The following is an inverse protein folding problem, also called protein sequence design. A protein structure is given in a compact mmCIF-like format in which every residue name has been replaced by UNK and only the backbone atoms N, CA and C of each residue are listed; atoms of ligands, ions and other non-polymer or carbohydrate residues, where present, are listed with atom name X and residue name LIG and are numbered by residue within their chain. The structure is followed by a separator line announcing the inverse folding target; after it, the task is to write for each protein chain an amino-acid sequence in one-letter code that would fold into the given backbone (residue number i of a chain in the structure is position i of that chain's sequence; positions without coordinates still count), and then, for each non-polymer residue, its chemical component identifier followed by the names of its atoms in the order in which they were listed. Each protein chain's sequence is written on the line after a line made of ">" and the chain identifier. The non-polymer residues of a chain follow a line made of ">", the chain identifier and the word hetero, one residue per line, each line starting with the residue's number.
data_IF_379987374481
#
_entry.id   IF_379987374481
#
_cell.length_a   1.000
_cell.length_b   1.000
_cell.length_c   1.000
_cell.angle_alpha   90.00
_cell.angle_beta   90.00
_cell.angle_gamma   90.00
#
_symmetry.space_group_name_H-M   'P 1'
#
loop_
_entity.id
_entity.type
_entity.pdbx_description
1 polymer ?
#
# COMPACT_ATOMS: atom_id res chain seq x y z
N UNK A 1 3.44 9.92 -31.06
CA UNK A 1 1.94 9.89 -30.04
C UNK A 1 2.07 11.46 -29.42
N UNK A 2 0.94 11.99 -28.93
CA UNK A 2 1.15 13.75 -28.60
C UNK A 2 0.90 13.70 -26.78
N UNK A 3 1.26 14.30 -25.64
CA UNK A 3 0.86 14.46 -24.70
C UNK A 3 -0.73 14.08 -24.32
N UNK A 4 -1.44 15.11 -25.39
CA UNK A 4 -3.06 14.99 -25.46
C UNK A 4 -3.23 13.16 -25.58
N UNK A 5 -2.61 12.76 -26.36
CA UNK A 5 -2.85 11.22 -26.72
C UNK A 5 -2.88 10.21 -25.39
N UNK A 6 -1.58 10.47 -24.55
CA UNK A 6 -1.72 9.74 -23.93
C UNK A 6 -2.63 10.28 -22.17
N UNK A 7 -2.93 11.64 -22.14
CA UNK A 7 -3.83 11.69 -21.03
C UNK A 7 -5.05 11.16 -21.29
N UNK A 8 -5.49 10.79 -22.33
CA UNK A 8 -6.84 10.21 -22.86
C UNK A 8 -6.82 9.16 -22.90
N UNK A 9 -5.28 7.74 -22.92
CA UNK A 9 -5.31 6.59 -22.88
C UNK A 9 -5.15 6.66 -21.03
N UNK A 10 -4.68 7.13 -20.52
CA UNK A 10 -4.61 7.05 -19.17
C UNK A 10 -5.79 7.42 -18.35
N UNK A 11 -6.94 8.18 -19.21
CA UNK A 11 -8.32 8.16 -18.46
C UNK A 11 -8.78 6.73 -19.18
N UNK A 12 -9.17 6.12 -19.80
CA UNK A 12 -9.42 5.28 -20.36
C UNK A 12 -9.03 4.27 -19.67
N UNK A 13 -7.92 3.89 -19.64
CA UNK A 13 -7.58 2.65 -18.85
C UNK A 13 -7.85 2.74 -17.36
N UNK A 14 -8.04 3.79 -16.82
CA UNK A 14 -8.22 4.23 -15.30
C UNK A 14 -9.58 3.95 -14.86
N UNK A 15 -10.50 4.14 -15.90
CA UNK A 15 -12.53 4.03 -16.26
C UNK A 15 -12.75 2.78 -16.54
N UNK A 16 -11.30 2.19 -17.36
CA UNK A 16 -11.70 0.82 -16.91
C UNK A 16 -11.15 -0.22 -16.03
N UNK A 17 -10.49 0.58 -14.83
CA UNK A 17 -10.18 -0.50 -13.72
C UNK A 17 -9.01 -0.76 -13.84
N UNK A 18 -8.38 -0.50 -14.43
CA UNK A 18 -6.59 -1.35 -14.91
C UNK A 18 -5.71 -1.40 -14.12
N UNK A 19 -5.45 -2.22 -13.07
CA UNK A 19 -4.46 -2.78 -12.19
C UNK A 19 -2.92 -2.31 -12.58
N UNK A 20 -2.97 -2.50 -13.69
CA UNK A 20 -0.89 -1.63 -14.30
C UNK A 20 -1.54 -0.93 -15.17
N UNK A 21 0.03 -0.06 -15.38
CA UNK A 21 -0.32 0.72 -16.32
C UNK A 21 0.98 1.18 -17.08
N UNK A 22 1.08 0.61 -18.06
CA UNK A 22 2.40 0.63 -18.77
C UNK A 22 2.66 1.97 -19.87
N UNK A 23 3.51 3.17 -19.12
CA UNK A 23 4.04 4.08 -19.94
C UNK A 23 5.43 3.84 -20.81
N UNK A 24 4.93 3.48 -22.06
CA UNK A 24 6.33 2.87 -23.04
C UNK A 24 6.87 4.46 -23.49
N UNK A 25 6.83 5.50 -23.32
CA UNK A 25 7.00 6.91 -23.61
C UNK A 25 8.07 7.70 -22.41
N UNK A 26 8.45 8.71 -23.45
CA UNK A 26 9.63 9.28 -22.72
C UNK A 26 9.30 10.97 -23.24
N UNK A 27 9.35 11.71 -22.11
CA UNK A 27 9.66 13.65 -22.74
C UNK A 27 10.68 14.01 -21.85
N UNK A 28 11.62 15.12 -22.29
CA UNK A 28 12.41 15.93 -21.70
C UNK A 28 11.78 16.92 -20.72
N UNK A 29 10.44 17.30 -21.42
CA UNK A 29 9.39 18.76 -20.68
C UNK A 29 8.66 17.75 -20.18
N UNK A 30 8.57 18.41 -18.68
CA UNK A 30 7.47 17.95 -17.90
C UNK A 30 6.04 18.61 -17.97
N UNK A 31 5.14 17.89 -17.68
CA UNK A 31 3.80 18.19 -18.07
C UNK A 31 2.96 18.03 -16.57
N UNK A 32 2.59 19.58 -16.06
CA UNK A 32 1.32 19.50 -15.10
C UNK A 32 -0.38 18.46 -15.29
N UNK A 33 -0.31 18.35 -16.71
CA UNK A 33 -1.35 18.05 -16.61
C UNK A 33 -0.97 15.95 -16.80
N UNK A 34 0.41 16.03 -17.31
CA UNK A 34 0.40 14.17 -17.04
C UNK A 34 0.63 14.00 -15.65
N UNK A 35 1.20 14.89 -15.12
CA UNK A 35 1.44 14.88 -13.41
C UNK A 35 0.23 14.26 -12.92
N UNK A 36 -1.27 14.88 -12.88
CA UNK A 36 -1.88 14.77 -12.08
C UNK A 36 -2.74 13.79 -12.60
N UNK A 37 -2.39 13.54 -13.84
CA UNK A 37 -3.55 12.41 -14.49
C UNK A 37 -2.73 11.00 -13.33
N UNK A 38 -1.44 10.82 -13.51
CA UNK A 38 -0.84 9.79 -13.21
C UNK A 38 -0.50 9.78 -11.83
N UNK A 39 -0.95 10.71 -10.76
CA UNK A 39 -0.86 11.12 -9.64
C UNK A 39 -2.70 10.84 -9.40
N UNK A 40 -3.63 10.87 -10.00
CA UNK A 40 -4.97 10.42 -10.07
C UNK A 40 -4.81 8.74 -10.07
N UNK A 41 -4.03 8.38 -10.93
CA UNK A 41 -4.08 6.83 -11.28
C UNK A 41 -3.71 6.37 -10.53
N UNK A 42 -2.50 7.07 -9.36
CA UNK A 42 -2.16 6.24 -7.89
C UNK A 42 -2.81 5.75 -7.07
N UNK A 43 -3.79 7.00 -6.86
CA UNK A 43 -5.28 6.68 -6.11
C UNK A 43 -6.09 6.38 -6.26
N UNK A 44 -6.56 5.97 -7.26
CA UNK A 44 -7.79 4.95 -8.50
C UNK A 44 -8.45 3.43 -7.85
N UNK A 45 -9.05 2.90 -8.32
CA UNK A 45 -9.52 1.67 -8.09
C UNK A 45 -10.05 1.13 -6.91
N UNK A 46 -10.79 2.78 -6.06
CA UNK A 46 -11.42 2.22 -5.05
C UNK A 46 -10.09 2.85 -4.06
N UNK A 47 -9.28 3.47 -3.98
CA UNK A 47 -7.84 3.72 -3.33
C UNK A 47 -7.09 2.66 -3.47
N UNK A 48 -6.82 1.47 -3.81
CA UNK A 48 -6.13 0.52 -4.33
C UNK A 48 -5.10 1.16 -4.70
N UNK A 49 -5.38 1.88 -5.80
CA UNK A 49 -4.23 2.86 -6.76
C UNK A 49 -4.15 1.74 -8.03
N UNK A 50 -3.55 2.07 -8.85
CA UNK A 50 -3.00 1.62 -10.35
C UNK A 50 -1.17 1.57 -10.27
N UNK A 51 -0.93 0.36 -10.47
CA UNK A 51 0.93 0.40 -10.24
C UNK A 51 1.06 1.03 -11.23
N UNK A 52 1.60 1.98 -11.31
CA UNK A 52 2.37 2.58 -12.78
C UNK A 52 3.98 2.80 -12.96
N UNK A 53 4.44 1.86 -14.59
CA UNK A 53 5.22 1.43 -14.94
C UNK A 53 5.71 2.09 -16.28
N UNK A 54 6.81 2.70 -15.94
CA UNK A 54 7.40 3.97 -16.76
C UNK A 54 8.69 2.93 -17.40
N UNK A 55 9.00 3.07 -18.75
CA UNK A 55 10.35 3.27 -19.46
C UNK A 55 10.94 3.86 -19.47
N UNK A 56 12.20 3.91 -18.61
CA UNK A 56 13.72 4.95 -18.27
C UNK A 56 13.71 5.54 -19.14
N UNK A 57 13.88 5.21 -20.62
CA UNK A 57 14.33 6.01 -21.76
C UNK A 57 15.56 5.11 -22.19
N UNK A 58 16.04 5.94 -23.66
CA UNK A 58 17.27 4.78 -24.17
C UNK A 58 18.33 5.58 -24.94
N UNK A 59 18.51 7.05 -24.11
CA UNK A 59 19.52 8.00 -24.23
C UNK A 59 20.60 7.66 -23.39
N UNK A 60 20.85 6.75 -22.97
CA UNK A 60 22.06 6.49 -22.25
C UNK A 60 22.40 7.38 -21.17
N UNK A 61 21.83 8.06 -20.71
CA UNK A 61 21.78 9.42 -19.68
C UNK A 61 21.47 9.02 -17.91
N UNK A 62 21.98 9.56 -17.15
CA UNK A 62 21.49 9.82 -15.66
C UNK A 62 20.40 10.69 -15.98
N UNK A 63 19.43 10.11 -14.75
CA UNK A 63 17.88 10.52 -15.27
C UNK A 63 18.20 11.57 -13.65
N UNK A 64 18.85 11.72 -13.31
CA UNK A 64 19.21 12.14 -12.05
C UNK A 64 19.63 13.47 -11.89
N UNK A 65 20.33 13.79 -13.37
CA UNK A 65 21.01 15.09 -13.91
C UNK A 65 20.18 15.61 -15.14
N UNK A 66 19.66 14.42 -15.84
CA UNK A 66 18.73 14.92 -17.07
C UNK A 66 17.67 14.08 -16.82
N UNK A 67 16.58 14.67 -16.38
CA UNK A 67 15.00 14.25 -16.11
C UNK A 67 14.61 13.63 -17.39
N UNK A 68 13.71 12.72 -17.02
CA UNK A 68 12.74 12.41 -18.48
C UNK A 68 11.48 11.60 -17.66
N UNK A 69 10.38 12.23 -18.33
CA UNK A 69 9.02 11.98 -17.79
C UNK A 69 8.09 11.09 -18.75
N UNK A 70 7.18 10.30 -17.94
CA UNK A 70 7.09 10.19 -16.74
C UNK A 70 8.30 9.78 -15.60
N UNK A 71 9.48 9.08 -16.19
CA UNK A 71 9.89 8.56 -15.05
C UNK A 71 10.97 8.94 -13.83
N UNK A 72 10.78 10.54 -13.95
CA UNK A 72 11.44 11.57 -12.98
C UNK A 72 10.42 12.50 -12.27
N UNK A 73 8.96 11.96 -12.72
CA UNK A 73 7.61 12.64 -11.70
C UNK A 73 7.84 11.66 -10.02
N UNK A 74 7.91 12.46 -9.26
CA UNK A 74 8.00 12.26 -8.06
C UNK A 74 6.10 11.96 -7.52
N UNK A 75 5.94 10.43 -7.57
CA UNK A 75 4.17 10.09 -7.86
C UNK A 75 4.61 8.46 -6.82
N UNK A 76 3.71 8.21 -5.77
CA UNK A 76 3.40 6.80 -4.98
C UNK A 76 3.12 6.02 -6.31
N UNK A 77 3.60 4.59 -6.20
CA UNK A 77 3.10 3.36 -6.97
C UNK A 77 3.86 3.39 -8.60
N UNK A 78 5.00 4.26 -8.14
CA UNK A 78 5.80 4.77 -9.95
C UNK A 78 6.27 2.94 -9.83
N UNK A 79 6.89 2.48 -11.00
CA UNK A 79 8.25 1.69 -11.08
C UNK A 79 8.79 2.07 -12.19
N UNK A 80 9.95 2.70 -12.44
CA UNK A 80 10.74 3.24 -13.37
C UNK A 80 12.16 1.96 -13.78
N UNK A 81 11.83 1.87 -14.61
CA UNK A 81 12.52 0.83 -15.87
C UNK A 81 13.48 0.46 -16.71
N UNK A 82 14.56 0.38 -16.35
CA UNK A 82 16.14 0.13 -17.45
C UNK A 82 15.94 -1.27 -17.60
N UNK A 83 16.79 -1.15 -18.87
CA UNK A 83 17.08 -2.18 -19.92
C UNK A 83 18.27 -2.96 -19.60
N UNK A 84 18.15 -3.98 -18.90
CA UNK A 84 19.38 -4.87 -19.15
C UNK A 84 19.92 -5.73 -20.25
N UNK A 85 20.82 -5.72 -20.94
CA UNK A 85 21.66 -6.90 -21.38
C UNK A 85 21.39 -7.87 -21.47
N UNK A 86 21.88 -9.17 -22.06
CA UNK A 86 21.81 -10.95 -21.94
C UNK A 86 22.72 -10.61 -21.12
N UNK A 87 23.96 -9.78 -20.95
CA UNK A 87 25.11 -10.44 -19.81
C UNK A 87 24.61 -9.93 -18.50
N UNK A 88 23.34 -9.24 -18.10
CA UNK A 88 22.85 -8.90 -16.92
C UNK A 88 23.24 -7.41 -16.79
N UNK A 89 24.42 -7.07 -17.31
CA UNK A 89 24.25 -5.37 -17.25
C UNK A 89 23.41 -4.63 -17.40
N UNK A 90 22.75 -3.13 -17.38
CA UNK A 90 22.85 -2.61 -17.96
C UNK A 90 23.13 -2.03 -19.56
N UNK A 91 21.93 -1.99 -20.39
CA UNK A 91 21.83 -2.29 -21.64
C UNK A 91 22.54 -0.58 -22.18
N UNK A 92 23.81 -0.40 -23.03
CA UNK A 92 24.23 0.53 -23.41
C UNK A 92 23.38 1.91 -23.87
N UNK A 93 22.30 1.88 -24.06
CA UNK A 93 21.00 2.58 -24.34
C UNK A 93 20.68 3.25 -23.51
N UNK A 94 20.73 2.49 -22.13
CA UNK A 94 19.23 2.53 -21.27
C UNK A 94 19.69 3.71 -20.37
N UNK A 95 18.38 4.72 -20.29
CA UNK A 95 18.86 5.45 -18.95
C UNK A 95 18.82 4.50 -17.64
N UNK A 96 18.99 5.42 -16.98
CA UNK A 96 20.04 4.88 -15.59
C UNK A 96 19.97 5.82 -14.52
N UNK A 97 20.09 5.60 -13.04
CA UNK A 97 19.84 6.71 -12.10
C UNK A 97 18.98 6.40 -11.13
N UNK A 98 19.07 7.46 -10.43
CA UNK A 98 18.39 7.10 -8.36
C UNK A 98 16.66 7.29 -8.70
N UNK A 99 16.52 7.87 -9.79
CA UNK A 99 15.07 7.73 -10.38
C UNK A 99 14.65 6.38 -11.07
N UNK A 100 15.19 5.33 -11.11
CA UNK A 100 14.89 4.26 -12.04
C UNK A 100 15.06 3.56 -10.80
N UNK A 101 14.05 2.14 -10.48
CA UNK A 101 14.41 1.41 -9.97
C UNK A 101 14.77 0.12 -9.74
N UNK A 102 14.63 -0.65 -10.72
CA UNK A 102 14.92 -1.64 -11.17
C UNK A 102 15.44 -1.90 -12.83
N UNK A 103 16.38 -3.08 -13.06
CA UNK A 103 16.53 -3.52 -14.60
C UNK A 103 15.32 -4.56 -15.08
N UNK A 104 15.30 -4.98 -16.29
CA UNK A 104 14.45 -6.00 -16.98
C UNK A 104 15.23 -6.73 -18.55
N UNK A 105 14.89 -7.49 -18.64
CA UNK A 105 15.49 -7.72 -19.89
C UNK A 105 14.94 -6.81 -21.42
N UNK A 106 15.99 -6.17 -21.82
CA UNK A 106 15.19 -4.86 -22.66
C UNK A 106 15.85 -4.90 -23.74
N UNK A 107 17.46 -5.57 -23.92
CA UNK A 107 18.44 -5.63 -25.57
C UNK A 107 18.02 -7.02 -25.65
N UNK A 108 17.87 -7.05 -27.40
CA UNK A 108 17.66 -7.50 -28.28
C UNK A 108 16.52 -9.20 -27.87
N UNK A 109 15.42 -8.04 -27.82
CA UNK A 109 13.95 -8.85 -27.16
C UNK A 109 13.46 -9.49 -28.38
N UNK A 110 12.67 -10.47 -28.94
CA UNK A 110 12.13 -10.87 -29.54
C UNK A 110 11.29 -11.01 -29.46
N UNK A 111 9.62 -10.19 -30.39
CA UNK A 111 8.80 -10.16 -30.20
C UNK A 111 7.68 -9.64 -31.31
N UNK A 112 6.11 -9.92 -31.42
CA UNK A 112 5.48 -9.78 -31.82
C UNK A 112 5.66 -8.06 -32.95
N UNK A 113 5.66 -8.02 -34.02
CA UNK A 113 5.68 -6.77 -34.95
C UNK A 113 4.54 -6.58 -35.90
N UNK A 114 4.21 -5.38 -36.00
CA UNK A 114 3.06 -5.26 -36.78
C UNK A 114 2.97 -4.65 -37.73
N UNK A 115 2.66 -5.15 -39.40
CA UNK A 115 1.23 -5.99 -39.01
C UNK A 115 1.28 -7.37 -39.16
N UNK A 116 2.17 -7.83 -39.32
CA UNK A 116 2.53 -9.28 -38.82
C UNK A 116 4.19 -9.67 -38.58
N UNK A 117 4.43 -10.36 -37.65
CA UNK A 117 5.33 -11.36 -38.08
C UNK A 117 6.16 -11.07 -36.38
N UNK A 118 7.32 -11.22 -36.48
CA UNK A 118 8.12 -10.53 -35.11
C UNK A 118 9.60 -10.66 -35.45
N UNK A 119 10.15 -9.65 -34.56
CA UNK A 119 11.59 -8.95 -35.13
C UNK A 119 12.29 -9.04 -33.34
N UNK A 120 13.49 -8.64 -33.50
CA UNK A 120 14.08 -8.15 -32.40
C UNK A 120 14.17 -6.42 -31.96
N UNK A 121 13.73 -6.40 -30.92
CA UNK A 121 13.86 -5.01 -30.61
C UNK A 121 14.59 -4.49 -29.10
N UNK A 122 15.28 -3.97 -29.43
CA UNK A 122 16.11 -3.37 -28.12
C UNK A 122 15.83 -1.56 -27.21
N UNK A 123 14.94 -2.10 -26.11
CA UNK A 123 14.42 -0.82 -25.98
C UNK A 123 13.72 -1.03 -24.42
N UNK A 124 13.80 0.06 -23.64
CA UNK A 124 13.50 0.27 -22.11
C UNK A 124 11.83 0.19 -22.29
N UNK A 125 11.41 0.06 -23.67
CA UNK A 125 9.77 0.19 -23.05
C UNK A 125 9.51 -2.06 -23.65
N UNK A 126 10.52 -2.65 -23.99
CA UNK A 126 10.40 -4.04 -23.55
C UNK A 126 10.93 -4.33 -22.37
N UNK A 127 11.94 -3.56 -21.41
CA UNK A 127 12.17 -3.84 -20.62
C UNK A 127 10.16 -3.56 -19.34
N UNK A 128 9.92 -2.46 -19.41
CA UNK A 128 8.96 -2.08 -18.55
C UNK A 128 7.65 -2.70 -18.59
N UNK A 129 7.43 -3.92 -20.16
CA UNK A 129 7.05 -4.59 -20.78
C UNK A 129 7.23 -6.08 -19.61
N UNK A 130 7.79 -6.25 -19.43
CA UNK A 130 8.32 -7.45 -19.00
C UNK A 130 7.76 -7.14 -17.35
N UNK A 131 8.23 -6.11 -16.39
CA UNK A 131 7.99 -5.73 -14.73
C UNK A 131 6.19 -5.59 -14.74
N UNK A 132 5.62 -5.14 -16.43
CA UNK A 132 4.09 -5.07 -16.36
C UNK A 132 3.71 -6.61 -15.80
N UNK A 133 4.22 -7.42 -16.71
CA UNK A 133 3.58 -8.42 -17.14
C UNK A 133 4.24 -9.31 -15.62
N UNK A 134 5.42 -9.02 -15.05
CA UNK A 134 5.45 -9.68 -13.59
C UNK A 134 4.41 -9.23 -12.28
N UNK A 135 3.75 -8.06 -12.40
CA UNK A 135 3.54 -7.12 -11.58
C UNK A 135 1.60 -7.74 -12.00
N UNK A 136 1.32 -7.95 -13.07
CA UNK A 136 -0.20 -8.70 -13.22
C UNK A 136 -0.04 -10.00 -13.17
N UNK A 137 1.38 -11.12 -12.81
CA UNK A 137 1.02 -12.15 -12.70
C UNK A 137 0.62 -12.14 -11.20
N UNK A 138 1.10 -11.52 -10.18
CA UNK A 138 0.88 -10.79 -8.61
C UNK A 138 -0.59 -10.55 -8.75
N UNK A 139 -1.04 -9.42 -9.36
CA UNK A 139 -2.14 -9.16 -9.33
C UNK A 139 -3.13 -10.61 -9.36
N UNK A 140 -3.14 -11.69 -10.70
CA UNK A 140 -3.72 -12.78 -10.50
C UNK A 140 -3.77 -13.47 -9.92
N UNK A 141 -2.20 -13.80 -8.84
CA UNK A 141 -2.09 -14.61 -7.69
C UNK A 141 -3.59 -14.00 -6.61
N UNK A 142 -3.84 -12.74 -6.17
CA UNK A 142 -4.53 -12.34 -5.93
C UNK A 142 -5.73 -12.65 -5.79
N UNK A 143 -6.12 -12.41 -7.14
CA UNK A 143 -7.43 -12.45 -7.65
C UNK A 143 -7.97 -13.95 -7.64
N UNK A 144 -6.85 -15.11 -7.95
CA UNK A 144 -7.26 -16.35 -8.10
C UNK A 144 -7.86 -16.88 -6.20
N UNK A 145 -7.30 -16.19 -5.41
CA UNK A 145 -7.28 -16.67 -3.78
C UNK A 145 -8.73 -16.32 -3.92
N UNK A 146 -8.89 -15.13 -4.38
CA UNK A 146 -11.09 -14.35 -3.86
C UNK A 146 -10.10 -13.34 -2.83
N UNK A 147 -8.89 -12.92 -2.87
CA UNK A 147 -8.53 -11.59 -2.09
C UNK A 147 -8.36 -10.18 -3.22
N UNK A 148 -7.66 -9.55 -2.88
CA UNK A 148 -7.82 -8.11 -3.67
C UNK A 148 -6.00 -7.35 -3.30
N UNK A 149 -4.86 -6.49 -3.77
CA UNK A 149 -4.51 -6.59 -3.01
C UNK A 149 -3.87 -4.92 -4.03
N UNK A 150 -2.87 -3.64 -2.92
CA UNK A 150 -2.85 -2.35 -3.49
C UNK A 150 -2.24 -2.98 -4.08
N UNK A 151 -1.78 -1.08 -5.11
CA UNK A 151 -0.44 -1.29 -6.16
C UNK A 151 1.02 -0.87 -5.35
N UNK A 152 0.85 -0.51 -3.69
CA UNK A 152 1.36 -0.68 -3.40
C UNK A 152 2.11 -1.61 -2.35
N UNK A 153 1.54 -2.50 -2.07
CA UNK A 153 1.84 -3.60 -1.93
C UNK A 153 2.74 -4.59 -3.11
N UNK A 154 1.80 -4.81 -4.53
CA UNK A 154 2.53 -4.92 -5.74
C UNK A 154 3.51 -4.79 -5.69
N UNK A 155 3.86 -3.16 -5.86
CA UNK A 155 5.23 -2.57 -6.13
C UNK A 155 6.35 -3.21 -5.07
N UNK A 156 6.03 -3.04 -3.58
CA UNK A 156 6.82 -4.16 -2.40
C UNK A 156 7.39 -5.41 -2.69
N UNK A 157 6.28 -6.25 -3.16
CA UNK A 157 6.58 -7.86 -3.49
C UNK A 157 7.60 -7.68 -4.78
N UNK A 158 7.41 -6.72 -5.53
CA UNK A 158 8.23 -6.34 -6.73
C UNK A 158 9.41 -6.38 -5.91
N UNK A 159 9.77 -5.01 -5.48
CA UNK A 159 11.03 -4.62 -4.85
C UNK A 159 11.62 -5.83 -3.80
N UNK A 160 10.86 -6.53 -2.90
CA UNK A 160 11.85 -7.65 -2.32
C UNK A 160 12.63 -8.75 -3.23
N UNK A 161 11.12 -8.88 -3.57
CA UNK A 161 11.47 -10.54 -4.74
C UNK A 161 12.07 -9.93 -5.94
N UNK A 162 13.07 -8.71 -5.88
CA UNK A 162 13.81 -8.54 -7.22
C UNK A 162 15.16 -9.28 -7.08
N UNK A 163 15.90 -9.71 -8.38
CA UNK A 163 17.27 -10.74 -8.21
C UNK A 163 18.47 -9.41 -8.12
N UNK A 164 18.92 -9.24 -6.47
CA UNK A 164 20.43 -8.14 -6.80
C UNK A 164 21.10 -8.75 -7.56
N UNK A 165 21.41 -7.74 -8.73
CA UNK A 165 22.81 -7.67 -9.39
C UNK A 165 23.84 -6.96 -9.43
N UNK A 166 25.21 -7.03 -8.84
CA UNK A 166 26.34 -6.34 -8.61
C UNK A 166 26.40 -5.61 -9.68
N UNK A 167 26.38 -5.57 -11.22
CA UNK A 167 26.68 -5.12 -12.15
C UNK A 167 25.33 -3.73 -12.28
N UNK A 168 24.15 -3.84 -11.67
CA UNK A 168 23.02 -2.68 -11.77
C UNK A 168 23.34 -1.86 -10.31
N UNK A 169 24.17 -2.42 -8.87
CA UNK A 169 24.18 -1.52 -7.62
C UNK A 169 24.10 -0.11 -7.66
N UNK A 170 24.77 0.31 -8.56
CA UNK A 170 24.77 2.09 -8.72
C UNK A 170 24.47 2.65 -10.00
N UNK A 171 23.62 1.72 -10.69
CA UNK A 171 22.53 1.97 -11.21
C UNK A 171 21.34 2.45 -11.89
N UNK A 172 20.44 1.91 -11.08
CA UNK A 172 19.12 1.86 -10.71
C UNK A 172 18.89 1.58 -8.85
N UNK A 173 18.17 2.49 -8.29
CA UNK A 173 17.86 2.10 -7.01
C UNK A 173 18.06 1.28 -6.27
N UNK A 174 17.36 -0.24 -6.76
CA UNK A 174 17.50 -1.08 -6.14
C UNK A 174 18.43 -2.19 -6.39
N UNK A 175 19.35 -1.71 -7.15
CA UNK A 175 20.14 -2.32 -7.99
C UNK A 175 20.13 -3.93 -8.17
N UNK A 176 18.70 -4.45 -8.61
CA UNK A 176 18.52 -6.06 -8.82
C UNK A 176 17.42 -5.64 -10.55
N UNK A 177 17.31 -6.95 -10.98
CA UNK A 177 16.65 -7.06 -12.09
C UNK A 177 15.56 -7.98 -11.33
N UNK A 178 14.20 -7.66 -12.43
CA UNK A 178 12.68 -8.39 -11.73
C UNK A 178 12.86 -9.59 -12.19
N UNK A 179 12.40 -10.30 -10.80
CA UNK A 179 12.18 -12.05 -10.83
C UNK A 179 10.99 -12.10 -10.66
N UNK A 180 10.07 -12.53 -11.77
CA UNK A 180 8.63 -13.29 -11.69
C UNK A 180 8.30 -13.97 -10.89
N UNK A 181 9.24 -15.54 -11.03
CA UNK A 181 8.95 -16.12 -9.85
C UNK A 181 9.34 -16.34 -8.67
N UNK A 182 10.02 -15.49 -8.16
CA UNK A 182 10.38 -14.94 -6.56
C UNK A 182 9.06 -13.89 -6.23
N UNK A 183 8.64 -13.23 -7.07
CA UNK A 183 7.82 -12.18 -6.88
C UNK A 183 6.74 -13.34 -6.83
N UNK A 184 6.16 -14.14 -7.17
CA UNK A 184 4.94 -15.40 -7.20
C UNK A 184 4.94 -15.77 -5.83
N UNK A 185 6.09 -16.37 -5.53
CA UNK A 185 6.44 -16.83 -4.47
C UNK A 185 6.42 -15.94 -3.23
N UNK A 186 6.75 -14.66 -3.33
CA UNK A 186 6.71 -13.65 -2.12
C UNK A 186 4.80 -13.57 -1.98
N UNK A 187 4.30 -13.63 -3.05
CA UNK A 187 2.91 -13.47 -2.86
C UNK A 187 1.72 -14.74 -2.65
N UNK A 188 2.52 -15.65 -2.65
CA UNK A 188 2.25 -16.86 -2.20
C UNK A 188 2.18 -17.08 -0.98
N UNK A 189 3.59 -16.56 -0.23
CA UNK A 189 3.81 -16.70 1.16
C UNK A 189 2.66 -15.94 2.11
N UNK A 190 1.91 -14.94 1.36
CA UNK A 190 0.94 -14.06 1.51
C UNK A 190 1.41 -12.63 1.62
N UNK A 191 2.48 -12.32 0.83
CA UNK A 191 3.08 -10.86 0.96
C UNK A 191 3.98 -10.77 1.67
N UNK A 192 4.02 -9.89 2.51
CA UNK A 192 5.34 -8.82 3.45
C UNK A 192 4.82 -9.16 4.36
N UNK A 193 3.35 -9.28 4.54
CA UNK A 193 2.87 -8.78 5.92
C UNK A 193 1.50 -9.84 6.19
N UNK A 194 0.91 -10.26 7.25
CA UNK A 194 0.03 -11.28 7.78
C UNK A 194 -1.35 -10.75 7.31
N UNK A 195 -1.95 -10.79 6.13
CA UNK A 195 -3.19 -10.58 5.72
C UNK A 195 -3.84 -10.98 6.65
N UNK A 196 -5.38 -10.91 7.12
CA UNK A 196 -6.22 -11.71 7.72
C UNK A 196 -7.52 -11.03 7.67
N UNK A 197 -8.25 -12.07 6.55
CA UNK A 197 -9.17 -11.57 5.62
C UNK A 197 -10.42 -12.16 7.12
N UNK A 198 -10.99 -11.68 7.92
CA UNK A 198 -11.97 -11.91 8.30
C UNK A 198 -13.11 -11.73 7.54
N UNK A 199 -13.73 -12.40 6.74
CA UNK A 199 -14.88 -12.45 5.96
C UNK A 199 -16.41 -13.32 6.50
N UNK A 200 -15.79 -13.80 7.66
CA UNK A 200 -16.86 -15.10 8.15
C UNK A 200 -17.25 -15.32 9.80
N UNK A 201 -16.49 -13.81 10.51
CA UNK A 201 -16.84 -13.30 11.47
C UNK A 201 -17.64 -12.46 12.54
N UNK A 202 -19.44 -12.53 12.14
CA UNK A 202 -20.03 -11.79 12.71
C UNK A 202 -19.87 -12.24 14.24
N UNK A 203 -19.84 -10.89 15.05
CA UNK A 203 -19.76 -10.88 16.38
C UNK A 203 -20.62 -9.95 16.99
N UNK A 204 -21.92 -10.67 17.66
CA UNK A 204 -23.26 -9.70 18.42
C UNK A 204 -21.85 -9.45 19.68
N UNK A 205 -22.26 -8.38 20.15
CA UNK A 205 -21.38 -8.30 21.76
C UNK A 205 -22.87 -7.23 21.61
N UNK A 206 -23.53 -7.55 23.49
CA UNK A 206 -23.87 -6.71 23.94
C UNK A 206 -24.00 -5.35 23.98
N UNK A 207 -24.63 -4.10 24.43
CA UNK A 207 -23.53 -2.89 25.00
C UNK A 207 -22.89 -3.15 26.19
N UNK A 208 -21.30 -2.76 25.90
CA UNK A 208 -20.48 -3.00 27.19
C UNK A 208 -19.83 -4.51 26.60
N UNK A 209 -20.37 -4.92 26.02
CA UNK A 209 -19.11 -6.85 25.81
C UNK A 209 -18.06 -6.42 25.29
N UNK A 210 -17.32 -6.52 25.76
CA UNK A 210 -15.62 -6.91 25.02
C UNK A 210 -15.27 -8.56 24.82
N UNK A 211 -14.59 -8.59 23.45
CA UNK A 211 -14.30 -9.72 22.81
C UNK A 211 -12.84 -9.90 22.68
N UNK A 212 -12.28 -10.41 22.84
CA UNK A 212 -10.75 -10.50 22.47
C UNK A 212 -10.56 -11.63 21.28
N UNK A 213 -9.72 -11.23 20.51
CA UNK A 213 -9.26 -12.23 19.42
C UNK A 213 -7.45 -12.30 19.42
N UNK A 214 -7.53 -13.80 19.04
CA UNK A 214 -6.05 -14.38 19.44
C UNK A 214 -5.27 -14.36 18.00
N UNK A 215 -4.30 -13.56 17.65
CA UNK A 215 -3.48 -13.89 16.06
C UNK A 215 -2.25 -14.52 16.97
N UNK A 216 -2.59 -15.75 16.01
CA UNK A 216 -0.96 -16.45 15.85
C UNK A 216 0.19 -16.18 14.60
N UNK A 217 0.84 -15.36 15.12
CA UNK A 217 1.97 -15.29 14.28
C UNK A 217 3.20 -15.84 14.03
N UNK A 218 3.77 -16.95 13.03
CA UNK A 218 4.85 -18.03 13.14
C UNK A 218 5.87 -17.54 11.95
N UNK A 219 7.13 -17.58 12.50
CA UNK A 219 8.23 -16.92 11.59
C UNK A 219 8.23 -18.10 10.41
N UNK A 220 8.93 -17.48 9.14
CA UNK A 220 8.88 -18.62 8.24
C UNK A 220 10.14 -19.25 8.04
N UNK A 221 11.47 -18.76 9.16
CA UNK A 221 13.08 -18.79 8.87
C UNK A 221 13.10 -19.24 10.06
N UNK A 222 14.28 -20.24 10.64
CA UNK A 222 14.67 -20.52 11.80
C UNK A 222 15.25 -19.10 12.35
N UNK A 223 15.23 -18.54 13.59
CA UNK A 223 15.62 -17.44 13.87
C UNK A 223 15.64 -17.22 15.18
N UNK A 224 16.31 -16.39 15.91
CA UNK A 224 16.32 -15.20 17.04
C UNK A 224 14.88 -14.18 16.62
N UNK A 225 13.75 -14.38 17.41
CA UNK A 225 12.90 -12.82 17.22
C UNK A 225 12.92 -12.00 18.20
N UNK A 226 13.33 -11.22 18.63
CA UNK A 226 13.26 -10.34 19.77
C UNK A 226 11.84 -9.39 19.37
N UNK A 227 11.08 -9.37 20.34
CA UNK A 227 9.98 -8.74 20.40
C UNK A 227 10.89 -7.25 21.49
N UNK A 228 10.93 -5.81 20.74
CA UNK A 228 11.30 -4.50 21.54
C UNK A 228 11.04 -4.27 22.49
N UNK A 229 11.12 -4.43 23.83
CA UNK A 229 10.37 -4.15 25.33
C UNK A 229 10.33 -2.69 25.11
N UNK A 230 9.77 -1.58 24.65
CA UNK A 230 9.80 -0.33 24.44
C UNK A 230 7.97 0.15 24.54
N UNK A 231 7.80 -1.46 24.57
CA UNK A 231 6.07 -1.31 24.15
C UNK A 231 5.45 -2.05 25.71
N UNK A 232 6.20 -2.12 26.46
CA UNK A 232 5.55 -3.19 28.09
C UNK A 232 5.03 -2.41 29.26
N UNK A 233 5.02 -1.00 28.37
CA UNK A 233 4.16 0.34 28.80
C UNK A 233 2.24 -0.02 28.54
N UNK A 234 2.14 -0.54 27.55
CA UNK A 234 1.03 -0.83 26.99
C UNK A 234 0.55 -2.25 28.09
N UNK A 235 1.17 -2.81 27.92
CA UNK A 235 0.72 -4.06 28.96
C UNK A 235 0.94 -4.18 30.62
N UNK A 236 1.52 -2.85 31.16
CA UNK A 236 1.03 -2.78 32.54
C UNK A 236 -0.11 -2.13 32.48
N UNK A 237 -1.00 -1.19 31.82
CA UNK A 237 -1.73 -0.68 31.94
C UNK A 237 -2.90 -2.21 31.78
N UNK A 238 -2.51 -2.66 31.34
CA UNK A 238 -3.52 -4.02 30.73
C UNK A 238 -3.45 -5.15 32.03
N UNK A 239 -2.70 -5.20 32.72
CA UNK A 239 -2.53 -6.07 34.24
C UNK A 239 -2.82 -5.26 34.98
N UNK A 240 -2.77 -4.14 35.55
CA UNK A 240 -3.14 -3.28 36.58
C UNK A 240 -4.54 -3.13 36.30
N UNK A 241 -5.22 -2.75 35.39
CA UNK A 241 -7.12 -2.92 34.75
C UNK A 241 -7.39 -4.44 35.47
N UNK A 242 -6.62 -5.77 34.78
CA UNK A 242 -7.17 -6.80 35.37
C UNK A 242 -6.87 -6.87 37.09
N UNK A 243 -5.82 -6.40 37.21
CA UNK A 243 -5.91 -6.17 38.66
C UNK A 243 -6.77 -5.50 39.95
N UNK A 244 -8.10 -4.65 38.96
CA UNK A 244 -8.63 -3.43 39.31
C UNK A 244 -10.07 -4.06 39.41
N UNK A 245 -10.39 -5.10 38.62
CA UNK A 245 -11.41 -5.25 38.37
C UNK A 245 -12.04 -6.88 38.23
N UNK A 246 -12.53 -7.50 39.29
CA UNK A 246 -13.64 -8.07 39.64
C UNK A 246 -12.99 -8.96 41.11
N UNK A 247 -13.64 -8.66 42.12
CA UNK A 247 -14.28 -9.67 43.16
C UNK A 247 -15.85 -9.40 43.01
N UNK A 248 -16.43 -10.25 42.46
CA UNK A 248 -17.84 -10.37 43.13
C UNK A 248 -18.19 -10.65 44.22
N UNK A 249 -19.44 -10.08 44.71
CA UNK A 249 -20.45 -10.55 45.39
C UNK A 249 -19.73 -11.35 46.87
N UNK A 250 -19.92 -10.13 47.64
CA UNK A 250 -20.67 -10.31 49.43
C UNK A 250 -21.41 -9.04 49.68
N UNK A 251 -22.68 -9.39 49.75
CA UNK A 251 -23.67 -8.79 50.60
C UNK A 251 -23.64 -7.24 50.97
N UNK A 252 -24.84 -6.31 50.59
CA UNK A 252 -25.38 -5.85 51.23
C UNK A 252 -26.70 -5.48 50.43
N UNK A 253 -27.74 -5.44 51.34
CA UNK A 253 -29.37 -5.87 50.79
C UNK A 253 -29.97 -3.96 51.65
N UNK A 254 -28.74 -3.50 51.57
CA UNK A 254 -29.23 -2.19 52.90
C UNK A 254 -29.15 -0.92 51.80
N UNK A 255 -28.93 -0.03 50.44
CA UNK A 255 -29.60 1.34 49.78
C UNK A 255 -30.17 1.38 49.02
N UNK A 256 -31.53 0.65 49.22
CA UNK A 256 -32.38 1.19 48.39
C UNK A 256 -33.51 2.08 49.41
N UNK A 257 -33.27 1.88 50.55
CA UNK A 257 -33.98 2.63 52.01
C UNK A 257 -33.72 3.83 52.27
N UNK A 258 -32.30 4.50 51.45
CA UNK A 258 -32.46 5.86 51.83
C UNK A 258 -31.98 7.29 50.80
N UNK A 259 -32.29 6.79 49.37
CA UNK A 259 -32.58 7.35 48.39
C UNK A 259 -34.33 7.73 48.28
N UNK A 260 -35.28 7.03 49.01
CA UNK A 260 -36.35 7.27 49.18
C UNK A 260 -36.75 7.97 50.77
N UNK A 261 -36.03 8.31 51.42
CA UNK A 261 -36.16 9.19 52.16
C UNK A 261 -35.74 10.27 52.13
N UNK A 262 -34.66 10.90 51.66
CA UNK A 262 -34.43 12.19 51.15
C UNK A 262 -35.27 12.92 50.14
N UNK A 263 -36.48 12.04 49.29
CA UNK A 263 -37.44 12.75 48.61
C UNK A 263 -38.61 13.01 49.03
N UNK A 264 -38.93 12.41 50.23
CA UNK A 264 -39.65 13.37 51.05
C UNK A 264 -39.79 14.25 52.35
N UNK A 265 -38.42 14.56 52.29
CA UNK A 265 -37.74 15.71 53.42
C UNK A 265 -38.00 17.04 52.27
N UNK A 266 -37.89 17.10 51.37
CA UNK A 266 -37.86 18.31 50.82
C UNK A 266 -39.57 18.75 49.82
N UNK A 267 -40.46 18.07 50.20
CA UNK A 267 -41.53 18.72 49.74
C UNK A 267 -42.36 19.28 50.53
N UNK A 268 -42.20 19.65 52.08
CA UNK A 268 -42.93 20.06 53.07
C UNK A 268 -42.30 20.96 53.64
N UNK A 269 -41.91 22.48 53.56
CA UNK A 269 -41.93 23.70 54.34
C UNK A 269 -42.82 24.87 53.62
N UNK A 270 -43.42 25.67 54.75
CA UNK A 270 -44.54 26.23 54.33
C UNK A 270 -44.00 27.37 53.50
N UNK A 271 -45.62 27.97 53.13
CA UNK A 271 -45.69 28.97 52.63
C UNK A 271 -46.81 30.35 53.93
N UNK A 272 -45.67 30.84 53.96
CA UNK A 272 -46.08 32.35 55.18
C UNK A 272 -45.96 33.33 54.37
N UNK A 273 -47.31 33.80 55.00
CA UNK A 273 -47.85 35.41 53.80
C UNK A 273 -48.03 36.46 54.77
N UNK A 274 -47.82 37.57 54.34
CA UNK A 274 -48.01 38.96 54.67
C UNK A 274 -46.72 39.52 53.39
N UNK A 275 -47.61 40.52 52.42
CA UNK A 275 -48.07 41.83 52.71
C UNK A 275 -46.93 43.02 53.11
N UNK A 276 -46.49 44.21 51.93
CA UNK A 276 -46.65 45.33 52.38
C UNK A 276 -45.66 46.13 52.24
N UNK A 277 -45.84 47.06 50.85
CA UNK A 277 -44.96 48.95 51.05
C UNK A 277 -43.86 48.62 50.73
N UNK A 278 -42.97 49.55 50.12
CA UNK A 278 -43.53 50.63 49.73
C UNK A 278 -42.32 51.61 48.88
N UNK A 279 -42.65 52.51 48.18
CA UNK A 279 -42.31 53.90 47.34
C UNK A 279 -40.80 53.94 46.55
N UNK A 280 -41.25 54.81 45.45
CA UNK A 280 -40.61 55.58 44.63
C UNK A 280 -39.54 54.58 43.26
#
# INVERSE_FOLDING_TARGET
>A
GSTASALKAIDVSIAQGASVLLNAFSSSSSSKALLRALSFAAKANGGRGTLIINAAGNDAEDLSIHPRYPASFDIPNVINVAAAAPSGSLADFSNYGLPVHLAAPGDKIFSTDSPDGYTYRSTTSAAAAFVSGAAALVYSWFAAEGSSTTAAEVKEILRVSAAAAETLKDKVEWGAQVDAEAAIQVAQLGGMWVQIDCKDKHFSLPPGGTRVVTVYVQPFLSGEFKRNAAEDQINKTYEEALKSGVDEDEDDEDNEDEERRERERESEAPVDSSEDESYE
#
